data_IF_806855212864
#
_entry.id   IF_806855212864
#
_cell.length_a   1.000
_cell.length_b   1.000
_cell.length_c   1.000
_cell.angle_alpha   90.00
_cell.angle_beta   90.00
_cell.angle_gamma   90.00
#
_symmetry.space_group_name_H-M   'P 1'
#
loop_
_entity.id
_entity.type
_entity.pdbx_description
1 polymer ?
#
# COMPACT_ATOMS: atom_id res chain seq x y z
N UNK A 1 21.56 -46.97 -2.18
CA UNK A 1 22.00 -47.78 -3.21
C UNK A 1 20.88 -49.21 -3.30
N UNK A 2 20.59 -50.03 -4.84
CA UNK A 2 19.31 -50.07 -5.19
C UNK A 2 19.04 -51.28 -5.07
N UNK A 3 17.94 -52.03 -6.16
CA UNK A 3 17.04 -51.46 -7.02
C UNK A 3 15.45 -52.27 -7.04
N UNK A 4 14.85 -51.15 -7.61
CA UNK A 4 14.15 -51.05 -9.08
C UNK A 4 12.93 -51.52 -9.20
N UNK A 5 11.95 -51.72 -9.65
CA UNK A 5 11.04 -51.85 -10.56
C UNK A 5 10.05 -50.77 -11.33
N UNK A 6 10.32 -50.21 -12.41
CA UNK A 6 9.57 -49.49 -13.36
C UNK A 6 8.40 -50.59 -13.32
N UNK A 7 6.73 -50.28 -13.95
CA UNK A 7 6.44 -50.31 -15.49
C UNK A 7 5.14 -49.50 -15.19
N UNK A 8 5.51 -48.46 -15.78
CA UNK A 8 4.22 -48.17 -16.80
C UNK A 8 3.41 -48.97 -17.75
N UNK A 9 2.18 -48.74 -17.12
CA UNK A 9 1.06 -49.77 -18.22
C UNK A 9 -0.02 -48.72 -18.73
N UNK A 10 0.10 -48.00 -19.58
CA UNK A 10 -1.05 -47.36 -20.35
C UNK A 10 -1.59 -48.93 -21.07
N UNK A 11 -2.92 -48.57 -20.91
CA UNK A 11 -3.89 -49.47 -21.99
C UNK A 11 -5.40 -48.61 -21.79
N UNK A 12 -6.00 -48.00 -22.48
CA UNK A 12 -7.21 -46.75 -22.75
C UNK A 12 -8.34 -47.75 -23.12
N UNK A 13 -9.59 -47.48 -23.07
CA UNK A 13 -10.70 -47.09 -23.62
C UNK A 13 -11.57 -48.71 -23.32
N UNK A 14 -12.77 -48.27 -22.61
CA UNK A 14 -14.42 -47.91 -23.17
C UNK A 14 -15.11 -47.84 -22.52
N UNK A 15 -16.07 -46.95 -22.78
CA UNK A 15 -17.64 -46.96 -22.83
C UNK A 15 -18.64 -47.26 -21.96
N UNK A 16 -19.16 -46.21 -21.26
CA UNK A 16 -20.41 -45.49 -21.95
C UNK A 16 -21.06 -44.60 -21.07
N UNK A 17 -20.69 -43.53 -21.81
CA UNK A 17 -21.93 -41.97 -21.40
C UNK A 17 -23.35 -42.09 -21.65
N UNK A 18 -23.94 -42.47 -20.06
CA UNK A 18 -24.91 -42.33 -20.01
C UNK A 18 -25.56 -41.16 -20.21
N UNK A 19 -26.58 -40.80 -21.01
CA UNK A 19 -27.40 -39.29 -21.57
C UNK A 19 -28.19 -39.80 -20.43
N UNK A 20 -28.44 -38.87 -19.31
CA UNK A 20 -29.24 -38.09 -18.89
C UNK A 20 -29.92 -37.17 -19.13
N UNK A 21 -31.13 -37.72 -19.22
CA UNK A 21 -32.23 -36.69 -19.71
C UNK A 21 -32.29 -35.28 -19.39
N UNK A 22 -32.54 -34.12 -20.29
CA UNK A 22 -33.00 -32.59 -19.39
C UNK A 22 -34.24 -32.33 -18.22
N UNK A 23 -33.44 -32.92 -17.15
CA UNK A 23 -34.55 -32.11 -16.50
C UNK A 23 -34.89 -30.56 -16.54
N UNK A 24 -36.02 -30.28 -16.84
CA UNK A 24 -36.91 -29.36 -16.75
C UNK A 24 -36.98 -28.76 -15.22
N UNK A 25 -35.86 -27.64 -15.55
CA UNK A 25 -35.98 -26.51 -14.28
C UNK A 25 -37.80 -26.25 -13.83
N UNK A 26 -37.81 -26.20 -12.42
CA UNK A 26 -39.08 -25.39 -12.01
C UNK A 26 -38.95 -24.10 -12.76
N UNK A 27 -39.70 -23.14 -13.12
CA UNK A 27 -39.92 -21.87 -13.85
C UNK A 27 -40.19 -20.98 -12.51
N UNK A 28 -38.52 -20.53 -11.67
CA UNK A 28 -38.96 -19.38 -10.77
C UNK A 28 -39.36 -17.51 -12.14
N UNK A 29 -40.02 -17.36 -10.91
CA UNK A 29 -41.10 -16.08 -11.65
C UNK A 29 -40.12 -15.14 -11.81
N UNK A 30 -39.71 -14.38 -12.69
CA UNK A 30 -38.85 -13.05 -13.25
C UNK A 30 -39.67 -12.13 -12.89
N UNK A 31 -40.33 -12.11 -11.93
CA UNK A 31 -40.44 -10.50 -11.52
C UNK A 31 -38.98 -9.67 -11.37
N UNK A 32 -39.93 -8.33 -12.18
CA UNK A 32 -38.38 -7.27 -11.94
C UNK A 32 -37.69 -6.99 -11.35
N UNK A 33 -36.19 -7.36 -10.66
CA UNK A 33 -36.08 -6.73 -9.62
C UNK A 33 -35.17 -5.44 -10.28
N UNK A 34 -35.66 -4.64 -10.50
CA UNK A 34 -35.38 -3.54 -10.94
C UNK A 34 -33.44 -3.03 -10.09
N UNK A 35 -32.89 -2.92 -10.65
CA UNK A 35 -31.85 -2.60 -9.87
C UNK A 35 -31.01 -3.02 -8.90
N UNK A 36 -30.50 -4.49 -9.27
CA UNK A 36 -29.06 -4.90 -8.08
C UNK A 36 -27.71 -3.49 -8.36
N UNK A 37 -27.56 -2.86 -7.77
CA UNK A 37 -26.38 -1.88 -7.60
C UNK A 37 -25.11 -3.28 -8.07
N UNK A 38 -24.82 -3.42 -9.01
CA UNK A 38 -23.78 -4.08 -9.66
C UNK A 38 -22.57 -3.44 -8.66
N UNK A 39 -21.98 -3.99 -7.62
CA UNK A 39 -20.63 -3.31 -7.08
C UNK A 39 -19.46 -3.71 -8.28
N UNK A 40 -19.50 -3.47 -9.47
CA UNK A 40 -18.81 -3.40 -10.47
C UNK A 40 -17.78 -1.95 -10.12
N UNK A 41 -16.85 -2.14 -10.08
CA UNK A 41 -15.78 -1.26 -9.69
C UNK A 41 -15.51 -0.35 -8.55
N UNK A 42 -15.77 -0.45 -7.70
CA UNK A 42 -15.07 -0.12 -6.16
C UNK A 42 -13.94 -1.13 -5.34
N UNK A 43 -12.81 -1.33 -6.43
CA UNK A 43 -11.24 -2.26 -5.72
C UNK A 43 -10.55 -0.85 -5.08
N UNK A 44 -10.30 -0.48 -4.16
CA UNK A 44 -10.10 0.45 -3.18
C UNK A 44 -8.36 0.33 -2.94
N UNK A 45 -8.06 -1.26 -3.26
CA UNK A 45 -6.78 -1.39 -2.59
C UNK A 45 -5.65 -1.66 -3.86
N UNK A 46 -5.52 -0.84 -4.88
CA UNK A 46 -4.88 -0.76 -6.07
C UNK A 46 -4.21 0.34 -6.43
N UNK A 47 -3.90 1.31 -5.33
CA UNK A 47 -3.58 2.75 -6.09
C UNK A 47 -2.45 3.30 -5.86
N UNK A 48 -2.34 2.67 -4.12
CA UNK A 48 -0.84 3.48 -3.36
C UNK A 48 0.21 2.57 -3.11
N UNK A 49 1.22 2.32 -3.95
CA UNK A 49 2.10 1.55 -4.01
C UNK A 49 3.16 2.65 -4.84
N UNK A 50 2.95 4.20 -5.26
CA UNK A 50 3.89 4.71 -5.03
C UNK A 50 5.15 4.75 -4.73
N UNK A 51 6.08 3.63 -4.93
CA UNK A 51 7.43 3.69 -3.84
C UNK A 51 7.80 5.37 -4.39
N UNK A 52 7.65 6.11 -3.45
CA UNK A 52 8.56 7.83 -3.50
C UNK A 52 9.82 7.66 -2.83
N UNK A 53 10.80 6.82 -3.82
CA UNK A 53 11.91 6.92 -3.51
C UNK A 53 12.88 7.86 -4.66
N UNK A 54 12.44 9.37 -3.78
CA UNK A 54 12.87 10.56 -4.22
C UNK A 54 14.52 10.17 -3.83
N UNK A 55 15.53 10.46 -4.74
CA UNK A 55 16.99 10.75 -5.01
C UNK A 55 17.29 11.57 -3.93
N UNK A 56 18.18 11.53 -2.68
CA UNK A 56 19.07 12.40 -2.09
C UNK A 56 20.18 12.15 -3.48
N UNK A 57 20.13 13.47 -3.51
CA UNK A 57 21.46 13.96 -4.88
C UNK A 57 22.06 14.77 -3.81
N UNK A 58 23.04 14.13 -3.52
CA UNK A 58 24.15 14.84 -1.85
C UNK A 58 25.45 14.77 -2.73
N UNK A 59 25.70 15.50 -3.91
CA UNK A 59 26.91 15.70 -4.86
C UNK A 59 27.91 16.66 -3.77
N UNK A 60 28.64 16.30 -3.44
CA UNK A 60 29.89 16.65 -2.92
C UNK A 60 31.05 17.24 -4.12
N UNK A 61 31.27 17.95 -4.60
CA UNK A 61 32.43 18.24 -5.86
C UNK A 61 33.74 18.49 -5.03
N UNK A 62 34.79 18.08 -5.46
CA UNK A 62 36.12 18.24 -4.37
C UNK A 62 36.78 19.23 -5.15
N UNK A 63 36.95 19.81 -3.65
CA UNK A 63 37.84 21.30 -3.65
C UNK A 63 39.21 21.20 -5.01
N UNK A 64 39.17 21.41 -5.94
CA UNK A 64 40.49 22.15 -6.78
C UNK A 64 41.32 22.40 -6.03
N UNK A 65 42.91 22.17 -5.52
CA UNK A 65 43.97 22.88 -4.98
C UNK A 65 45.04 23.26 -6.06
N UNK A 66 44.66 24.44 -6.43
CA UNK A 66 46.40 24.52 -7.94
C UNK A 66 47.17 25.75 -7.07
N UNK A 67 47.76 24.71 -6.34
CA UNK A 67 49.25 24.42 -5.90
C UNK A 67 50.21 25.29 -6.83
N UNK A 68 50.15 25.12 -7.72
CA UNK A 68 51.74 25.75 -8.39
C UNK A 68 51.78 27.24 -9.01
N UNK A 69 50.46 27.77 -9.23
CA UNK A 69 51.15 29.73 -9.72
C UNK A 69 51.27 30.42 -8.00
N UNK A 70 51.61 29.85 -7.15
CA UNK A 70 51.79 30.66 -6.16
C UNK A 70 52.96 30.64 -5.73
N UNK A 71 54.07 29.56 -6.02
CA UNK A 71 55.43 29.68 -5.83
C UNK A 71 56.32 31.00 -7.08
N UNK A 72 55.70 30.78 -7.47
CA UNK A 72 56.33 31.74 -8.44
C UNK A 72 56.16 32.86 -8.38
N UNK A 73 56.23 33.45 -7.87
CA UNK A 73 56.11 35.46 -7.21
C UNK A 73 56.87 35.95 -6.60
N UNK A 74 58.30 35.06 -5.81
CA UNK A 74 58.94 35.26 -5.23
C UNK A 74 60.33 35.46 -5.03
N UNK A 75 60.53 35.32 -6.37
CA UNK A 75 62.25 35.88 -7.23
C UNK A 75 61.86 37.31 -7.77
N UNK A 76 62.20 37.81 -6.65
CA UNK A 76 62.42 39.76 -7.11
C UNK A 76 64.03 39.58 -6.91
N UNK A 77 64.75 40.23 -8.20
CA UNK A 77 65.75 40.14 -8.17
C UNK A 77 66.42 41.52 -7.10
N UNK A 78 67.30 41.33 -6.19
CA UNK A 78 67.91 42.24 -5.15
C UNK A 78 69.58 42.47 -6.16
N UNK A 79 69.53 43.44 -6.83
CA UNK A 79 70.97 44.21 -7.10
C UNK A 79 71.80 44.46 -5.23
N UNK A 80 73.16 44.23 -5.81
CA UNK A 80 73.93 44.06 -4.71
C UNK A 80 74.88 45.86 -4.83
N UNK A 81 74.92 46.37 -4.09
CA UNK A 81 75.48 47.85 -4.00
C UNK A 81 76.60 47.90 -3.09
N UNK A 82 77.92 47.50 -3.03
CA UNK A 82 78.89 47.74 -2.05
C UNK A 82 78.83 49.27 -1.52
N UNK A 83 78.83 49.64 -0.11
CA UNK A 83 79.74 50.51 0.61
C UNK A 83 79.90 50.30 2.31
N UNK A 84 80.79 49.44 2.77
CA UNK A 84 81.29 49.75 4.20
C UNK A 84 80.19 49.93 5.20
N UNK A 85 79.62 49.09 6.10
CA UNK A 85 79.61 49.40 7.79
C UNK A 85 79.51 47.98 7.81
N UNK A 86 80.16 47.18 8.02
CA UNK A 86 80.78 45.74 8.39
C UNK A 86 79.99 45.02 9.55
N UNK A 87 80.10 45.89 10.63
CA UNK A 87 79.05 45.19 12.15
C UNK A 87 77.67 45.78 11.90
N UNK A 88 76.89 46.51 11.49
CA UNK A 88 75.60 46.50 11.43
C UNK A 88 74.59 45.72 10.72
N UNK A 89 75.24 45.32 9.58
CA UNK A 89 74.99 44.98 8.45
C UNK A 89 74.69 43.29 8.80
N UNK A 90 75.52 42.87 9.19
CA UNK A 90 76.07 41.25 9.71
C UNK A 90 74.72 40.74 10.76
N UNK A 91 74.67 42.09 11.66
CA UNK A 91 73.29 41.97 12.84
C UNK A 91 71.61 42.21 12.40
N UNK A 92 71.71 42.92 11.43
CA UNK A 92 70.52 42.74 10.90
C UNK A 92 70.40 41.97 9.99
N UNK A 93 70.63 41.00 9.15
CA UNK A 93 70.73 40.26 8.73
C UNK A 93 70.36 38.93 9.73
N UNK A 94 70.94 38.58 10.84
CA UNK A 94 71.05 37.50 11.61
C UNK A 94 69.30 37.85 12.38
N UNK A 95 69.07 39.14 12.36
CA UNK A 95 67.99 39.39 12.89
C UNK A 95 66.62 39.56 12.20
N UNK A 96 66.83 39.33 10.51
CA UNK A 96 65.99 38.69 9.69
C UNK A 96 65.92 37.37 9.63
N UNK A 97 67.18 36.53 9.58
CA UNK A 97 67.45 35.20 9.26
C UNK A 97 66.14 34.62 11.01
N UNK A 98 66.48 35.31 12.51
CA UNK A 98 65.72 34.87 13.45
C UNK A 98 64.53 34.91 13.32
N UNK A 99 63.69 36.22 12.19
CA UNK A 99 62.52 35.90 12.33
C UNK A 99 61.85 35.22 11.27
N UNK A 100 62.94 35.04 9.85
CA UNK A 100 62.21 33.87 9.10
C UNK A 100 62.36 32.82 9.55
N UNK A 101 63.61 32.09 10.82
CA UNK A 101 62.94 30.78 11.64
C UNK A 101 61.89 30.82 12.51
N UNK A 102 61.40 32.02 12.85
CA UNK A 102 60.40 32.23 14.06
C UNK A 102 59.36 31.79 12.96
N UNK A 103 59.43 32.42 11.84
CA UNK A 103 58.20 32.24 10.78
C UNK A 103 57.96 30.61 10.36
N UNK A 104 59.00 30.15 10.08
CA UNK A 104 58.62 28.92 9.51
C UNK A 104 58.62 27.58 10.60
N UNK A 105 59.54 28.26 11.89
CA UNK A 105 58.52 26.91 13.37
C UNK A 105 57.06 27.36 13.33
N UNK A 106 56.75 28.63 12.99
CA UNK A 106 55.12 28.92 13.58
C UNK A 106 54.19 28.25 12.29
N UNK A 107 54.88 28.46 11.20
CA UNK A 107 53.97 26.53 9.67
C UNK A 107 54.39 25.89 10.14
N UNK A 108 55.16 25.10 10.51
CA UNK A 108 56.06 23.45 11.18
C UNK A 108 54.61 23.80 11.83
N UNK A 109 54.54 24.17 13.31
CA UNK A 109 53.78 24.15 14.27
C UNK A 109 52.21 24.06 13.49
N UNK A 110 51.85 25.35 12.88
CA UNK A 110 50.34 25.05 12.20
C UNK A 110 50.19 23.71 11.30
N UNK A 111 50.91 23.21 10.70
CA UNK A 111 51.00 21.89 9.58
C UNK A 111 50.84 20.93 10.88
N UNK A 112 51.45 20.70 11.67
CA UNK A 112 51.48 19.67 12.58
C UNK A 112 49.77 19.38 13.22
N UNK A 113 49.51 20.68 13.63
CA UNK A 113 48.18 20.71 13.95
C UNK A 113 47.07 21.12 13.11
N UNK A 114 47.07 21.12 11.92
CA UNK A 114 46.10 20.91 10.48
C UNK A 114 46.36 19.15 10.46
N UNK A 115 47.52 18.73 10.68
CA UNK A 115 47.86 17.02 10.43
C UNK A 115 46.31 16.02 11.42
N UNK A 116 47.11 16.51 12.75
CA UNK A 116 46.36 16.19 13.54
C UNK A 116 44.76 16.63 14.06
N UNK A 117 44.60 17.46 13.83
CA UNK A 117 42.91 18.15 13.46
C UNK A 117 42.39 17.20 12.21
N UNK A 118 43.12 16.73 11.45
CA UNK A 118 42.37 16.07 10.23
C UNK A 118 42.10 14.71 10.48
N UNK A 119 43.35 14.23 11.12
CA UNK A 119 43.43 12.96 11.59
C UNK A 119 42.26 12.19 12.79
N UNK A 120 42.14 13.61 13.48
CA UNK A 120 40.77 13.52 14.10
C UNK A 120 39.53 13.24 13.91
N UNK A 121 39.36 14.13 12.97
CA UNK A 121 38.48 14.79 12.39
C UNK A 121 38.15 13.43 11.69
N UNK A 122 39.06 12.82 10.66
CA UNK A 122 38.70 11.31 10.13
C UNK A 122 38.84 9.80 10.84
N UNK A 123 39.21 9.95 11.83
CA UNK A 123 39.50 8.35 13.21
C UNK A 123 37.64 9.06 13.76
N UNK A 124 36.94 10.18 13.59
CA UNK A 124 35.69 10.47 14.50
C UNK A 124 34.70 9.88 13.22
N UNK A 125 35.09 10.45 11.86
CA UNK A 125 33.68 9.89 10.64
C UNK A 125 34.04 8.38 10.63
N UNK A 126 34.92 7.95 10.62
CA UNK A 126 35.30 6.53 10.59
C UNK A 126 34.46 5.68 11.83
N UNK A 127 34.67 5.92 12.98
CA UNK A 127 33.69 5.90 14.33
C UNK A 127 32.64 5.90 14.17
N UNK A 128 31.84 6.86 13.45
CA UNK A 128 30.24 6.92 13.40
C UNK A 128 29.74 6.21 12.17
N UNK A 129 30.30 5.93 11.09
CA UNK A 129 30.19 4.97 9.84
C UNK A 129 30.46 3.81 10.45
N UNK A 130 31.48 3.34 11.06
CA UNK A 130 31.21 1.68 11.84
C UNK A 130 29.85 1.47 12.68
N UNK A 131 29.48 2.80 13.89
CA UNK A 131 28.45 2.45 14.70
C UNK A 131 27.56 2.55 13.65
N UNK A 132 27.21 3.17 12.55
CA UNK A 132 26.04 3.29 11.63
C UNK A 132 25.53 2.02 11.07
N UNK A 133 26.89 1.33 10.59
CA UNK A 133 26.89 -0.04 9.63
C UNK A 133 26.86 -0.92 11.16
N UNK A 134 27.22 -1.06 12.50
CA UNK A 134 26.93 -2.48 13.63
C UNK A 134 24.57 -1.54 13.93
N UNK A 135 24.34 -0.57 13.95
CA UNK A 135 23.22 -0.21 14.25
C UNK A 135 22.09 -1.34 12.70
N UNK A 136 22.56 -0.77 12.48
CA UNK A 136 21.53 -1.38 10.83
C UNK A 136 22.10 -2.71 10.33
N UNK A 137 22.94 -3.27 10.87
CA UNK A 137 22.91 -4.79 10.89
C UNK A 137 22.17 -5.59 12.31
N UNK A 138 22.23 -4.81 13.67
CA UNK A 138 21.41 -5.20 14.81
C UNK A 138 19.67 -4.54 14.32
N UNK A 139 19.79 -4.03 13.55
CA UNK A 139 18.64 -3.54 12.69
C UNK A 139 17.69 -2.27 14.10
N UNK A 140 18.29 -1.60 14.27
CA UNK A 140 18.03 -0.40 15.64
C UNK A 140 18.33 0.60 15.05
N UNK A 141 18.74 0.70 13.58
CA UNK A 141 19.26 2.20 13.01
C UNK A 141 18.13 2.52 13.33
N UNK A 142 18.10 4.13 13.51
CA UNK A 142 16.86 5.06 13.38
C UNK A 142 15.77 5.17 12.27
N UNK A 143 16.48 5.58 10.85
CA UNK A 143 15.47 6.04 9.48
C UNK A 143 15.09 4.23 9.56
N UNK A 144 15.52 3.03 9.91
CA UNK A 144 15.43 1.92 9.57
C UNK A 144 14.08 1.27 10.53
N UNK A 145 14.46 1.66 11.47
CA UNK A 145 12.96 1.44 12.75
C UNK A 145 11.78 2.40 12.44
N UNK A 146 12.15 3.98 11.97
CA UNK A 146 10.74 4.93 11.63
C UNK A 146 9.70 4.03 10.14
N UNK A 147 10.77 3.52 9.44
CA UNK A 147 10.13 3.11 8.41
C UNK A 147 9.68 1.83 8.46
N UNK A 148 10.09 0.86 9.36
CA UNK A 148 9.32 0.19 9.80
C UNK A 148 7.77 -0.12 10.43
N UNK A 149 8.36 0.94 11.42
CA UNK A 149 7.27 1.24 12.05
C UNK A 149 6.20 1.87 11.17
N UNK A 150 6.34 3.04 10.42
CA UNK A 150 5.57 2.82 8.59
C UNK A 150 4.75 2.26 8.74
N UNK A 151 5.76 0.78 8.19
CA UNK A 151 4.84 -0.18 7.62
C UNK A 151 3.90 -0.79 7.73
N UNK A 152 4.42 -1.16 9.81
CA UNK A 152 3.30 -1.01 10.73
C UNK A 152 2.19 -0.72 10.72
N UNK A 153 2.17 0.53 10.75
CA UNK A 153 0.98 1.31 10.96
C UNK A 153 0.42 1.09 9.52
N UNK A 154 0.91 0.97 8.48
CA UNK A 154 -0.06 0.80 7.56
C UNK A 154 -0.55 -0.56 7.15
N UNK A 155 -0.16 -1.80 7.41
CA UNK A 155 -0.70 -2.83 7.85
C UNK A 155 -1.88 -3.06 8.78
N UNK A 156 -1.89 -2.27 9.61
CA UNK A 156 -2.54 -2.03 10.88
C UNK A 156 -3.69 -0.96 10.52
N UNK A 157 -3.56 -0.41 9.23
CA UNK A 157 -4.80 0.38 8.95
C UNK A 157 -5.65 -0.27 7.97
N UNK A 158 -4.56 -1.17 7.10
CA UNK A 158 -5.28 -1.89 6.05
C UNK A 158 -6.16 -3.17 6.92
N UNK A 159 -5.30 -3.71 7.44
CA UNK A 159 -5.90 -4.72 8.62
C UNK A 159 -8.00 -4.63 8.76
N UNK A 160 -7.55 -3.06 9.62
CA UNK A 160 -9.03 -2.45 10.39
C UNK A 160 -9.78 -2.15 9.52
N UNK A 161 -9.37 -2.06 8.18
CA UNK A 161 -10.25 -1.33 7.19
C UNK A 161 -10.82 -2.88 6.77
N UNK A 162 -10.31 -3.60 6.89
CA UNK A 162 -10.74 -5.07 6.11
C UNK A 162 -11.76 -5.71 7.02
N UNK A 163 -11.62 -5.44 8.38
CA UNK A 163 -12.44 -6.15 9.13
C UNK A 163 -13.88 -5.34 9.36
N UNK A 164 -13.65 -4.00 9.23
CA UNK A 164 -15.25 -2.98 9.43
C UNK A 164 -15.56 -3.30 7.93
N UNK A 165 -14.87 -3.78 6.66
CA UNK A 165 -15.53 -3.64 5.61
C UNK A 165 -16.78 -5.44 5.95
N UNK A 166 -15.57 -6.27 6.62
CA UNK A 166 -16.02 -7.56 6.33
C UNK A 166 -17.33 -7.64 7.58
N UNK A 167 -17.48 -6.75 8.72
CA UNK A 167 -18.59 -6.84 9.66
C UNK A 167 -19.81 -5.71 9.08
N UNK A 168 -19.79 -4.73 8.11
CA UNK A 168 -20.21 -4.00 7.82
C UNK A 168 -21.28 -4.95 6.37
N UNK A 169 -20.48 -5.49 5.43
CA UNK A 169 -21.12 -6.84 4.65
C UNK A 169 -22.11 -8.00 5.53
N UNK A 170 -21.34 -8.67 6.60
CA UNK A 170 -22.22 -9.52 7.64
C UNK A 170 -23.74 -9.11 7.84
N UNK A 171 -23.46 -7.31 8.41
CA UNK A 171 -25.05 -6.81 8.80
C UNK A 171 -26.04 -6.65 7.90
N UNK A 172 -25.09 -6.06 6.45
CA UNK A 172 -26.21 -6.07 5.26
C UNK A 172 -26.73 -7.92 4.95
N UNK A 173 -25.86 -8.32 4.06
CA UNK A 173 -26.72 -10.18 4.00
C UNK A 173 -27.63 -9.81 5.74
N UNK A 174 -27.30 -10.09 6.98
CA UNK A 174 -28.19 -10.66 7.70
C UNK A 174 -29.80 -9.42 7.54
N UNK A 175 -29.35 -7.80 7.52
CA UNK A 175 -30.68 -7.43 6.88
C UNK A 175 -31.53 -7.53 6.18
N UNK A 176 -30.92 -8.07 4.78
CA UNK A 176 -31.47 -8.53 3.60
C UNK A 176 -32.51 -9.96 3.79
N UNK A 177 -31.55 -10.52 4.74
CA UNK A 177 -32.07 -12.27 4.85
C UNK A 177 -33.63 -12.14 5.96
N UNK A 178 -33.56 -10.74 6.79
CA UNK A 178 -34.71 -10.58 7.69
C UNK A 178 -35.17 -9.79 6.69
N UNK A 179 -35.34 -9.13 5.77
CA UNK A 179 -36.25 -8.52 5.11
C UNK A 179 -36.82 -9.68 4.29
N UNK A 180 -36.25 -10.61 3.25
CA UNK A 180 -36.41 -11.41 2.32
C UNK A 180 -37.75 -12.19 3.51
N UNK A 181 -37.24 -12.65 4.61
CA UNK A 181 -38.00 -13.37 5.28
C UNK A 181 -38.99 -12.65 5.86
N UNK A 182 -39.58 -11.92 6.09
CA UNK A 182 -41.06 -10.95 6.33
C UNK A 182 -41.18 -10.65 5.22
N UNK A 183 -40.61 -10.45 3.80
CA UNK A 183 -41.66 -9.75 2.76
C UNK A 183 -42.38 -11.65 2.33
N UNK A 184 -41.55 -12.52 2.86
CA UNK A 184 -42.19 -14.27 2.28
C UNK A 184 -43.21 -14.67 2.92
N UNK A 185 -42.67 -14.15 4.54
CA UNK A 185 -44.27 -14.14 5.24
C UNK A 185 -45.73 -13.29 4.97
N UNK A 186 -45.36 -12.32 4.71
CA UNK A 186 -46.39 -10.98 4.25
C UNK A 186 -47.29 -11.90 3.16
N UNK A 187 -46.51 -12.12 2.43
CA UNK A 187 -46.92 -12.32 0.75
C UNK A 187 -47.30 -13.97 1.42
N UNK A 188 -47.38 -14.52 1.95
CA UNK A 188 -47.77 -15.93 2.21
C UNK A 188 -49.49 -15.81 3.11
N UNK A 189 -49.31 -14.85 4.13
CA UNK A 189 -50.56 -14.22 4.79
C UNK A 189 -51.76 -13.79 3.70
N UNK A 190 -51.02 -12.90 2.84
CA UNK A 190 -51.97 -11.96 1.76
C UNK A 190 -52.27 -13.08 0.47
N UNK A 191 -51.84 -14.13 0.38
CA UNK A 191 -52.09 -15.04 -0.21
C UNK A 191 -53.34 -16.03 0.22
N UNK A 192 -52.89 -16.13 1.36
CA UNK A 192 -53.96 -17.57 2.09
C UNK A 192 -54.98 -16.52 2.32
N UNK A 193 -55.21 -15.41 2.58
CA UNK A 193 -56.46 -14.23 2.86
C UNK A 193 -56.91 -14.08 1.48
N UNK A 194 -56.30 -13.48 0.31
CA UNK A 194 -57.18 -13.47 -0.54
C UNK A 194 -57.95 -15.04 -1.13
N UNK A 195 -57.04 -15.86 -1.12
CA UNK A 195 -57.75 -17.01 -1.52
C UNK A 195 -58.78 -17.15 -0.54
N UNK A 196 -59.41 -17.37 0.65
CA UNK A 196 -60.43 -17.34 1.14
C UNK A 196 -61.42 -16.42 1.19
N UNK A 197 -60.98 -15.02 0.46
CA UNK A 197 -61.66 -14.08 0.57
C UNK A 197 -62.83 -14.36 -1.29
N UNK A 198 -61.61 -15.16 -2.14
CA UNK A 198 -62.26 -15.14 -3.28
C UNK A 198 -63.40 -16.81 -3.13
N UNK A 199 -62.90 -17.27 -2.40
CA UNK A 199 -64.04 -18.86 -2.12
C UNK A 199 -65.20 -18.35 -1.65
N UNK A 200 -65.12 -17.28 -0.67
CA UNK A 200 -66.61 -16.75 0.19
C UNK A 200 -66.85 -15.96 -0.89
N UNK A 201 -66.68 -14.96 -2.04
CA UNK A 201 -67.30 -14.50 -3.23
C UNK A 201 -68.06 -15.21 -3.93
N UNK A 202 -66.95 -16.28 -4.45
CA UNK A 202 -67.73 -17.87 -5.50
C UNK A 202 -68.92 -17.58 -4.52
N UNK A 203 -68.86 -18.21 -3.24
CA UNK A 203 -70.10 -19.22 -2.95
C UNK A 203 -71.35 -17.97 -2.75
N UNK A 204 -71.06 -16.74 -2.10
CA UNK A 204 -72.15 -15.57 -2.41
C UNK A 204 -72.71 -15.73 -4.23
N UNK A 205 -71.82 -15.32 -4.71
CA UNK A 205 -72.98 -15.39 -6.07
C UNK A 205 -73.03 -16.48 -6.50
N UNK A 206 -72.70 -18.05 -6.25
CA UNK A 206 -73.42 -19.06 -6.86
C UNK A 206 -74.78 -18.38 -5.58
N UNK A 207 -74.90 -18.57 -4.75
CA UNK A 207 -76.16 -18.04 -4.01
C UNK A 207 -76.98 -17.02 -4.38
N UNK A 208 -76.59 -16.24 -4.56
CA UNK A 208 -76.89 -15.15 -5.50
C UNK A 208 -77.88 -15.72 -6.95
N UNK A 209 -76.82 -16.09 -7.62
CA UNK A 209 -77.25 -17.21 -9.62
C UNK A 209 -78.74 -17.93 -8.54
N UNK A 210 -78.31 -18.70 -7.63
CA UNK A 210 -79.75 -19.90 -7.10
C UNK A 210 -81.05 -19.07 -6.36
N UNK A 211 -80.50 -17.70 -6.05
CA UNK A 211 -81.99 -17.01 -5.30
C UNK A 211 -82.72 -16.51 -6.70
N UNK A 212 -81.99 -15.77 -7.59
CA UNK A 212 -82.06 -15.08 -8.83
C UNK A 212 -83.12 -16.47 -9.56
N UNK A 213 -82.63 -17.80 -10.09
CA UNK A 213 -82.96 -18.63 -10.72
C UNK A 213 -84.57 -18.45 -9.72
N UNK A 214 -84.31 -19.18 -8.62
CA UNK A 214 -86.28 -19.50 -7.78
C UNK A 214 -86.83 -18.33 -8.01
N UNK A 215 -86.42 -17.21 -8.08
CA UNK A 215 -87.39 -15.77 -8.26
C UNK A 215 -87.76 -16.41 -9.94
N UNK A 216 -87.14 -16.22 -10.73
CA UNK A 216 -87.36 -16.75 -11.92
C UNK A 216 -88.59 -17.74 -12.53
N UNK A 217 -88.05 -18.91 -11.59
CA UNK A 217 -88.41 -20.35 -11.92
C UNK A 217 -90.55 -19.84 -11.23
N UNK A 218 -90.30 -19.39 -9.67
CA UNK A 218 -91.74 -18.88 -8.84
C UNK A 218 -92.38 -17.97 -9.61
N UNK A 219 -92.10 -16.81 -10.71
CA UNK A 219 -92.67 -15.89 -11.87
C UNK A 219 -93.14 -16.93 -12.63
N UNK A 220 -92.53 -17.74 -13.02
CA UNK A 220 -92.73 -18.10 -14.36
C UNK A 220 -94.20 -19.80 -13.84
N UNK A 221 -93.81 -20.04 -13.18
CA UNK A 221 -94.90 -21.39 -12.45
C UNK A 221 -95.96 -19.89 -11.57
N UNK A 222 -96.24 -19.25 -11.16
CA UNK A 222 -97.27 -18.73 -10.89
C UNK A 222 -97.97 -18.06 -11.25
N UNK A 223 -97.50 -17.94 -12.75
CA UNK A 223 -98.73 -17.31 -13.69
C UNK A 223 -99.15 -18.16 -15.15
N UNK A 224 -99.01 -19.62 -14.44
CA UNK A 224 -100.15 -20.94 -14.62
C UNK A 224 -101.22 -21.36 -14.05
N UNK A 225 -102.09 -20.46 -13.96
CA UNK A 225 -103.66 -20.53 -13.07
C UNK A 225 -104.66 -19.57 -13.53
#
# INVERSE_FOLDING_TARGET
>A
MPPSAHKASEKALNSKRAKRQTATKPNYFEGNSSEIDSPEDYDPMMTDTAFDGGDSEFGVEPMRIDDEESMRRFNDEREEGEASEDHRETQVDQKKEKKRQEILDRIERFQKEFISRKDEIFKESIRQINQDIKAMREGTHPEYEERLQQLIDKREQTLEKARLYRDYRLECVEKMFDAEQRQVEEDYLAEKQGLKEQMLADMDERRKKLKEDFESFDITSGTEI
#
